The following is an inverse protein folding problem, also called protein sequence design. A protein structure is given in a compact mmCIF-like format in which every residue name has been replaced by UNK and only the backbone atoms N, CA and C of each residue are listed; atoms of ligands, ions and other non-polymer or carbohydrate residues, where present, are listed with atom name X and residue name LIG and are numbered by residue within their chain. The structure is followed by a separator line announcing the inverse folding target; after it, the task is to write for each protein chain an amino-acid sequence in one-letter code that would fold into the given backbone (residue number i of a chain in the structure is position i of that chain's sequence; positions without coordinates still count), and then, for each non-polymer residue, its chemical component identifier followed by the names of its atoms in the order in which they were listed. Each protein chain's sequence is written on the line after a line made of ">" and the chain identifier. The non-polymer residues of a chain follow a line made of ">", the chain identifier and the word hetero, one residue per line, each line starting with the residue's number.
data_IF_132254819461
#
_entry.id   IF_132254819461
#
_cell.length_a   1.000
_cell.length_b   1.000
_cell.length_c   1.000
_cell.angle_alpha   90.00
_cell.angle_beta   90.00
_cell.angle_gamma   90.00
#
_symmetry.space_group_name_H-M   'P 1'
#
loop_
_entity.id
_entity.type
_entity.pdbx_description
1 polymer ?
#
# COMPACT_ATOMS: atom_id res chain seq x y z
N UNK A 1 -7.80 -0.25 -11.43
CA UNK A 1 -6.66 0.13 -10.70
C UNK A 1 -6.50 1.84 -9.66
N UNK A 2 -6.81 1.77 -8.59
CA UNK A 2 -6.90 2.93 -7.95
C UNK A 2 -5.40 3.87 -8.29
N UNK A 3 -5.54 5.24 -8.02
CA UNK A 3 -4.81 6.17 -8.47
C UNK A 3 -3.32 5.96 -7.56
N UNK A 4 -3.75 6.45 -6.52
CA UNK A 4 -2.61 5.75 -5.08
C UNK A 4 -2.59 4.24 -4.72
N UNK A 5 -3.74 3.76 -4.22
CA UNK A 5 -4.19 2.94 -3.45
C UNK A 5 -4.03 3.11 -1.81
N UNK A 6 -4.04 3.97 -1.04
CA UNK A 6 -3.79 4.75 0.00
C UNK A 6 -5.31 4.19 0.16
N UNK A 7 -5.55 6.03 0.08
CA UNK A 7 -7.08 6.62 0.68
C UNK A 7 -8.25 6.44 -0.44
N UNK A 8 -8.94 6.30 0.07
CA UNK A 8 -10.38 6.32 -0.81
C UNK A 8 -10.60 7.38 -1.56
N UNK A 9 -10.97 7.64 -2.63
CA UNK A 9 -11.37 8.52 -3.12
C UNK A 9 -12.07 9.43 -2.99
N UNK A 10 -12.58 10.96 -2.52
CA UNK A 10 -13.17 11.50 -2.07
C UNK A 10 -13.48 12.61 -3.24
N UNK A 11 -13.72 12.92 -4.53
CA UNK A 11 -13.86 13.79 -5.32
C UNK A 11 -13.48 13.35 -6.67
N UNK A 12 -13.79 13.72 -7.15
CA UNK A 12 -13.92 13.33 -8.69
C UNK A 12 -13.16 15.04 -9.27
N UNK A 13 -12.03 14.60 -10.14
CA UNK A 13 -11.43 15.89 -10.32
C UNK A 13 -10.65 15.63 -11.93
N UNK A 14 -10.34 16.70 -12.51
CA UNK A 14 -10.06 16.72 -13.89
C UNK A 14 -8.57 16.31 -14.08
N UNK A 15 -8.48 15.19 -15.05
CA UNK A 15 -7.14 14.32 -14.99
C UNK A 15 -6.00 15.31 -15.48
N UNK A 16 -6.71 15.82 -16.63
CA UNK A 16 -6.13 17.40 -17.32
C UNK A 16 -6.33 18.68 -16.89
N UNK A 17 -5.98 19.34 -16.41
CA UNK A 17 -6.17 20.83 -16.00
C UNK A 17 -7.46 21.81 -16.83
N UNK A 18 -8.21 22.01 -16.15
CA UNK A 18 -9.11 22.87 -16.85
C UNK A 18 -8.62 23.55 -17.29
N UNK A 19 -7.46 24.42 -16.63
CA UNK A 19 -7.34 25.99 -16.61
C UNK A 19 -6.26 26.07 -17.98
N UNK A 20 -5.91 24.60 -18.62
CA UNK A 20 -5.39 24.86 -19.81
C UNK A 20 -6.16 23.38 -20.59
N UNK A 21 -6.69 22.91 -20.58
CA UNK A 21 -7.83 22.43 -21.03
C UNK A 21 -9.55 22.44 -20.59
N UNK A 22 -10.04 23.82 -21.25
CA UNK A 22 -11.65 24.17 -20.98
C UNK A 22 -12.33 23.35 -21.79
N UNK A 23 -12.19 22.73 -23.08
CA UNK A 23 -13.14 22.01 -23.87
C UNK A 23 -13.11 20.50 -22.83
N UNK A 24 -12.24 20.34 -22.79
CA UNK A 24 -12.45 18.97 -21.67
C UNK A 24 -12.97 18.61 -20.41
N UNK A 25 -13.19 20.03 -19.69
CA UNK A 25 -13.67 20.04 -17.99
C UNK A 25 -15.27 19.62 -17.71
N UNK A 26 -15.60 18.93 -18.81
CA UNK A 26 -17.16 18.24 -18.88
C UNK A 26 -17.54 17.39 -19.44
N UNK A 27 -15.79 16.67 -19.98
CA UNK A 27 -16.04 15.56 -20.71
C UNK A 27 -15.71 14.44 -19.84
N UNK A 28 -16.60 13.53 -19.66
CA UNK A 28 -16.74 12.85 -18.52
C UNK A 28 -15.29 11.78 -18.04
N UNK A 29 -14.67 11.37 -19.24
CA UNK A 29 -13.14 10.28 -19.38
C UNK A 29 -12.46 11.03 -18.94
N UNK A 30 -12.74 12.97 -18.59
CA UNK A 30 -11.72 13.69 -18.00
C UNK A 30 -11.77 14.12 -16.59
N UNK A 31 -12.69 13.09 -16.05
CA UNK A 31 -13.03 12.68 -14.43
C UNK A 31 -12.43 12.08 -13.73
N UNK A 32 -11.86 12.40 -12.90
CA UNK A 32 -11.17 10.80 -12.29
C UNK A 32 -11.34 10.75 -10.84
N UNK A 33 -11.73 9.69 -10.45
CA UNK A 33 -11.59 9.94 -8.60
C UNK A 33 -10.27 9.73 -7.91
N UNK A 34 -10.28 10.92 -7.09
CA UNK A 34 -8.70 11.10 -6.73
C UNK A 34 -9.14 11.17 -5.04
N UNK A 35 -8.03 10.72 -4.25
CA UNK A 35 -8.10 11.23 -3.17
C UNK A 35 -7.44 12.67 -2.90
N UNK A 36 -7.85 13.69 -1.86
CA UNK A 36 -6.94 15.12 -1.77
C UNK A 36 -5.58 15.05 -1.75
N UNK A 37 -4.78 14.06 -1.34
CA UNK A 37 -3.50 14.28 -1.40
C UNK A 37 -2.49 14.05 -3.10
N UNK A 38 -3.80 13.12 -3.31
CA UNK A 38 -3.40 13.03 -5.23
C UNK A 38 -3.66 14.01 -5.86
N UNK A 39 -4.85 15.12 -5.83
CA UNK A 39 -5.21 16.28 -6.01
C UNK A 39 -4.42 16.99 -6.01
N UNK A 40 -3.33 17.32 -4.79
CA UNK A 40 -3.01 18.38 -4.55
C UNK A 40 -1.37 17.96 -5.43
N UNK A 41 -0.92 16.41 -5.26
CA UNK A 41 0.40 16.33 -6.21
C UNK A 41 -0.10 16.83 -7.99
N UNK A 42 -0.67 16.09 -8.03
CA UNK A 42 -0.92 16.37 -9.80
C UNK A 42 -1.32 17.53 -10.26
N UNK A 43 -1.76 18.65 -9.25
CA UNK A 43 -1.41 20.06 -9.57
C UNK A 43 -0.21 20.92 -9.36
N UNK A 44 0.77 19.66 -9.28
CA UNK A 44 2.17 20.52 -9.41
C UNK A 44 3.20 19.45 -10.08
N UNK A 45 2.32 18.29 -10.62
CA UNK A 45 2.95 17.37 -11.79
C UNK A 45 2.23 17.78 -13.49
N UNK A 46 3.15 17.08 -14.39
CA UNK A 46 2.31 17.43 -15.66
C UNK A 46 1.28 15.95 -15.56
N UNK A 47 0.21 16.39 -15.59
CA UNK A 47 -0.91 15.45 -15.82
C UNK A 47 -0.63 14.34 -16.86
N UNK A 48 0.12 14.64 -18.10
CA UNK A 48 0.05 13.60 -18.76
C UNK A 48 1.04 12.30 -18.96
N UNK A 49 2.10 12.62 -17.85
CA UNK A 49 3.07 11.23 -17.07
C UNK A 49 2.22 10.74 -16.59
N UNK A 50 0.90 10.85 -15.67
CA UNK A 50 0.44 10.27 -14.78
C UNK A 50 -0.51 8.84 -15.60
N UNK A 51 -0.81 7.55 -14.85
CA UNK A 51 -1.61 6.30 -15.64
C UNK A 51 -3.00 7.28 -15.76
N UNK A 52 -3.46 7.26 -16.86
CA UNK A 52 -4.99 7.50 -17.12
C UNK A 52 -5.63 6.64 -16.69
N UNK A 53 -6.60 7.06 -15.90
CA UNK A 53 -7.77 5.83 -14.86
C UNK A 53 -8.36 5.08 -16.42
N UNK A 54 -8.43 5.31 -17.41
CA UNK A 54 -9.06 4.84 -18.22
C UNK A 54 -8.27 4.54 -19.83
N UNK A 55 -7.51 5.42 -19.87
CA UNK A 55 -7.10 4.71 -21.12
C UNK A 55 -5.52 3.98 -21.41
N UNK A 56 -5.13 3.91 -19.98
CA UNK A 56 -3.94 3.47 -20.01
C UNK A 56 -4.92 2.03 -19.44
N UNK A 57 -4.14 0.83 -20.05
CA UNK A 57 -4.71 -0.47 -19.47
C UNK A 57 -3.79 -0.88 -19.02
N UNK A 58 -3.58 -1.54 -17.64
CA UNK A 58 -2.48 -1.90 -17.10
C UNK A 58 -2.64 -3.57 -17.07
N UNK A 59 -1.84 -4.12 -17.43
CA UNK A 59 -2.03 -5.93 -17.51
C UNK A 59 -1.60 -6.37 -16.06
N UNK A 60 -2.36 -7.28 -16.20
CA UNK A 60 -2.61 -8.17 -14.75
C UNK A 60 -1.24 -8.89 -14.39
N UNK A 61 0.51 -8.27 -14.70
CA UNK A 61 1.49 -8.62 -14.21
C UNK A 61 1.69 -8.02 -13.14
N UNK A 62 2.64 -9.04 -12.40
CA UNK A 62 3.53 -8.88 -11.37
C UNK A 62 4.99 -7.21 -11.46
N UNK A 63 4.31 -6.05 -11.53
CA UNK A 63 5.23 -5.01 -11.56
C UNK A 63 5.60 -4.27 -10.46
N UNK A 64 4.81 -4.42 -9.30
CA UNK A 64 5.47 -3.79 -8.03
C UNK A 64 6.43 -4.72 -7.15
N UNK A 65 7.32 -4.45 -6.06
CA UNK A 65 7.83 -5.15 -5.58
C UNK A 65 8.21 -4.15 -4.07
N UNK A 66 8.80 -4.73 -3.08
CA UNK A 66 9.11 -4.24 -1.91
C UNK A 66 10.55 -5.00 -1.33
N UNK A 67 11.17 -4.27 -1.04
CA UNK A 67 12.41 -4.62 0.16
C UNK A 67 12.02 -3.89 1.19
N UNK A 68 12.53 -5.00 2.31
CA UNK A 68 11.87 -4.89 3.92
C UNK A 68 13.41 -5.25 4.23
N UNK A 69 13.24 -4.12 5.03
CA UNK A 69 14.63 -4.29 6.33
C UNK A 69 13.86 -4.08 8.02
N UNK A 70 14.33 -4.49 8.58
CA UNK A 70 14.14 -4.25 10.29
C UNK A 70 15.44 -3.77 10.52
N UNK A 71 15.18 -2.30 11.12
CA UNK A 71 16.07 -1.21 11.57
C UNK A 71 15.43 0.12 12.75
N UNK A 72 16.54 -0.24 13.85
CA UNK A 72 16.33 0.38 14.85
C UNK A 72 14.80 0.17 15.63
N UNK A 73 14.30 -1.51 15.26
CA UNK A 73 12.98 -1.53 15.88
C UNK A 73 12.04 -1.37 14.91
N UNK A 74 12.27 -0.43 13.98
CA UNK A 74 10.93 -0.16 12.72
C UNK A 74 11.14 -1.32 11.64
N UNK A 75 10.01 -1.29 10.70
CA UNK A 75 10.02 -1.89 9.60
C UNK A 75 9.75 -1.07 8.97
N UNK A 76 10.95 -1.59 7.76
CA UNK A 76 11.38 -0.60 6.89
C UNK A 76 11.45 -0.87 5.56
N UNK A 77 9.99 -0.44 4.63
CA UNK A 77 9.71 -0.77 3.30
C UNK A 77 10.00 0.16 1.99
N UNK A 78 10.55 0.00 1.20
CA UNK A 78 10.72 -0.06 -0.28
C UNK A 78 10.29 -0.51 -1.40
N UNK A 79 9.44 0.57 -2.00
CA UNK A 79 8.41 0.22 -2.72
C UNK A 79 9.24 0.76 -3.89
N UNK A 80 9.05 -0.10 -5.05
CA UNK A 80 9.57 0.31 -6.80
C UNK A 80 9.12 -0.79 -7.82
N UNK A 81 8.96 0.11 -8.82
CA UNK A 81 8.24 -0.54 -10.42
C UNK A 81 9.87 -1.69 -11.16
N UNK A 82 9.63 -2.88 -10.96
CA UNK A 82 10.55 -4.13 -11.39
C UNK A 82 10.75 -3.22 -13.28
N UNK A 83 11.69 -3.01 -13.42
CA UNK A 83 12.23 -3.00 -14.79
C UNK A 83 12.06 -4.12 -15.77
N UNK A 84 12.07 -5.28 -14.93
CA UNK A 84 12.32 -6.49 -16.03
C UNK A 84 10.33 -6.83 -16.36
N UNK A 85 9.72 -5.94 -15.54
CA UNK A 85 7.80 -6.30 -15.44
C UNK A 85 7.76 -5.96 -17.26
N UNK A 86 6.68 -7.44 -17.78
CA UNK A 86 5.64 -7.33 -19.03
C UNK A 86 5.30 -6.17 -19.57
N UNK A 87 5.68 -5.30 -19.35
CA UNK A 87 4.95 -3.65 -19.86
C UNK A 87 5.38 -3.04 -20.48
N UNK A 88 4.39 -2.74 -21.45
CA UNK A 88 4.86 -1.28 -22.58
C UNK A 88 6.21 -0.40 -22.19
N UNK A 89 6.78 0.11 -22.24
CA UNK A 89 7.96 1.14 -21.86
C UNK A 89 7.48 2.39 -21.40
N UNK A 90 6.57 3.02 -22.42
CA UNK A 90 5.46 4.20 -21.80
C UNK A 90 4.81 3.51 -20.20
N UNK A 91 3.89 2.58 -20.06
CA UNK A 91 3.55 2.51 -19.02
C UNK A 91 4.39 2.53 -17.57
N UNK A 92 5.73 1.76 -18.00
CA UNK A 92 6.49 1.65 -17.02
C UNK A 92 7.04 3.15 -16.61
N UNK A 93 7.28 3.62 -17.67
CA UNK A 93 7.61 5.21 -16.91
C UNK A 93 6.71 5.73 -16.78
N UNK A 94 5.39 5.55 -17.26
CA UNK A 94 4.36 6.25 -16.35
C UNK A 94 3.63 5.84 -14.63
N UNK A 95 4.37 5.05 -14.27
CA UNK A 95 4.29 3.80 -13.23
C UNK A 95 5.03 4.43 -12.19
N UNK A 96 6.71 4.69 -12.88
CA UNK A 96 7.29 5.31 -11.78
C UNK A 96 7.64 6.79 -11.50
N UNK A 97 7.20 7.50 -12.87
CA UNK A 97 6.57 8.65 -12.23
C UNK A 97 5.58 9.26 -11.19
N UNK A 98 4.56 9.06 -10.74
CA UNK A 98 3.64 8.46 -10.46
C UNK A 98 3.90 7.92 -8.91
N UNK A 99 4.56 6.96 -8.87
CA UNK A 99 5.15 6.29 -7.46
C UNK A 99 6.08 7.57 -7.00
N UNK A 100 7.03 8.14 -7.79
CA UNK A 100 7.58 9.60 -6.83
C UNK A 100 7.14 10.93 -6.95
N UNK A 101 6.05 11.03 -7.74
CA UNK A 101 5.19 12.55 -7.79
C UNK A 101 4.60 11.96 -6.84
N UNK A 102 3.88 11.19 -6.04
CA UNK A 102 3.05 11.19 -5.34
C UNK A 102 4.05 10.83 -4.05
N UNK A 103 4.80 10.84 -3.83
CA UNK A 103 5.59 10.14 -2.79
C UNK A 103 5.08 9.04 -2.19
N UNK A 104 4.83 7.96 -3.11
CA UNK A 104 3.84 6.77 -2.18
C UNK A 104 4.75 5.95 -1.63
N UNK A 105 6.31 5.77 -1.61
CA UNK A 105 7.09 5.10 -1.08
C UNK A 105 6.82 5.38 0.95
N UNK A 106 6.57 6.88 0.70
CA UNK A 106 6.84 8.13 2.58
C UNK A 106 5.02 7.44 2.89
N UNK A 107 3.94 7.81 1.80
CA UNK A 107 2.46 6.95 2.30
C UNK A 107 2.20 5.84 2.50
N UNK A 108 2.86 4.76 2.15
CA UNK A 108 2.82 3.71 2.24
C UNK A 108 3.87 3.12 3.62
N UNK A 109 4.35 3.75 3.71
CA UNK A 109 5.03 3.35 4.97
C UNK A 109 4.75 3.98 6.32
N UNK A 110 3.71 5.19 6.22
CA UNK A 110 3.13 5.90 6.98
C UNK A 110 2.42 4.85 7.38
N UNK A 111 1.41 4.03 6.28
CA UNK A 111 -0.01 3.25 6.46
C UNK A 111 0.88 1.44 7.51
N UNK A 112 2.37 1.39 6.90
CA UNK A 112 2.39 0.19 7.65
C UNK A 112 2.44 0.56 9.11
N UNK A 113 3.17 1.99 9.36
CA UNK A 113 3.36 2.22 11.04
C UNK A 113 2.23 2.21 11.59
N UNK A 114 1.42 2.54 10.89
CA UNK A 114 -0.05 2.87 12.05
C UNK A 114 -0.85 1.84 11.60
N UNK A 115 -0.88 0.90 10.74
CA UNK A 115 -2.26 -0.28 10.49
C UNK A 115 -1.20 -1.74 10.50
N UNK A 116 -0.31 -1.61 10.64
CA UNK A 116 0.18 -2.99 10.68
C UNK A 116 0.24 -3.77 12.03
N UNK A 117 0.14 -3.16 12.92
CA UNK A 117 -0.39 -3.50 14.57
C UNK A 117 -1.46 -4.24 14.86
N UNK A 118 -2.32 -3.93 13.75
CA UNK A 118 -3.23 -4.84 13.82
C UNK A 118 -3.03 -6.28 13.20
N UNK A 119 -1.79 -6.63 13.02
CA UNK A 119 -1.29 -8.08 12.86
C UNK A 119 -0.69 -8.36 14.03
N UNK A 120 -0.26 -7.81 15.14
CA UNK A 120 0.48 -8.24 16.03
C UNK A 120 0.36 -9.95 16.94
N UNK A 121 -1.20 -9.72 17.23
CA UNK A 121 -1.44 -10.91 17.94
C UNK A 121 -1.74 -12.08 17.29
N UNK A 122 -2.16 -12.03 15.95
CA UNK A 122 -1.82 -13.32 14.81
C UNK A 122 -0.45 -13.42 14.85
N UNK A 123 0.42 -12.54 14.64
CA UNK A 123 1.73 -12.75 14.75
C UNK A 123 2.07 -13.87 15.44
N UNK A 124 2.36 -13.28 16.65
CA UNK A 124 2.67 -14.09 18.10
C UNK A 124 2.00 -15.17 18.12
N UNK A 125 0.95 -15.39 18.01
CA UNK A 125 -0.29 -16.67 18.10
C UNK A 125 0.45 -17.75 17.28
N UNK A 126 0.92 -17.03 15.84
CA UNK A 126 1.67 -17.72 14.91
C UNK A 126 2.92 -18.40 15.41
N UNK A 127 3.80 -17.59 15.72
CA UNK A 127 5.11 -17.92 16.16
C UNK A 127 4.80 -19.12 17.37
N UNK A 128 4.28 -18.62 18.70
CA UNK A 128 4.05 -19.68 19.51
C UNK A 128 3.48 -21.09 19.08
N UNK A 129 2.82 -21.10 18.50
CA UNK A 129 2.46 -22.50 17.67
C UNK A 129 3.04 -23.39 16.63
N UNK A 130 4.43 -22.54 16.00
CA UNK A 130 4.70 -23.34 14.88
C UNK A 130 5.85 -22.75 14.28
N UNK A 131 6.59 -21.33 15.37
CA UNK A 131 7.85 -20.72 14.61
C UNK A 131 7.19 -19.78 13.30
N UNK A 132 8.85 -19.89 12.48
CA UNK A 132 8.63 -18.95 11.97
C UNK A 132 7.62 -19.31 10.32
N UNK A 133 7.91 -20.81 10.27
CA UNK A 133 6.78 -21.66 9.11
C UNK A 133 5.31 -21.15 9.71
N UNK A 134 5.04 -20.70 10.74
CA UNK A 134 3.72 -20.46 10.72
C UNK A 134 3.13 -19.21 10.85
N UNK A 135 4.50 -18.55 11.02
CA UNK A 135 4.15 -16.97 10.62
C UNK A 135 4.21 -17.29 9.42
N UNK A 136 4.80 -17.42 8.69
CA UNK A 136 4.96 -17.21 7.20
C UNK A 136 3.66 -17.51 6.43
N UNK A 137 2.87 -18.80 6.90
CA UNK A 137 1.48 -19.27 6.49
C UNK A 137 0.46 -18.25 7.11
N UNK A 138 0.67 -17.85 7.71
CA UNK A 138 -0.62 -16.67 8.56
C UNK A 138 -0.48 -15.56 7.37
N UNK A 139 1.03 -14.82 7.46
CA UNK A 139 0.91 -13.69 6.05
C UNK A 139 0.24 -13.87 4.60
N UNK A 140 1.02 -15.55 4.30
CA UNK A 140 0.50 -15.53 3.22
C UNK A 140 -1.02 -16.04 3.13
N UNK A 141 -1.59 -16.53 4.19
CA UNK A 141 -3.31 -16.41 4.34
C UNK A 141 -3.71 -15.01 4.58
N UNK A 142 -3.20 -13.94 5.25
CA UNK A 142 -3.99 -12.81 4.86
C UNK A 142 -3.88 -12.55 3.51
N UNK A 143 -2.32 -12.75 3.20
CA UNK A 143 -2.11 -12.03 1.49
C UNK A 143 -3.36 -12.88 0.63
N UNK A 144 -3.36 -14.21 0.70
CA UNK A 144 -4.87 -14.85 -0.11
C UNK A 144 -6.36 -14.27 -0.06
N UNK A 145 -6.47 -13.74 1.27
CA UNK A 145 -7.61 -12.73 1.44
C UNK A 145 -7.71 -11.58 0.83
N UNK A 146 -6.45 -10.83 0.63
CA UNK A 146 -6.23 -9.61 0.08
C UNK A 146 -6.64 -9.81 -1.43
N UNK A 147 -6.29 -10.63 -1.98
CA UNK A 147 -6.25 -11.29 -3.59
C UNK A 147 -7.56 -10.88 -3.93
N UNK A 148 -8.70 -11.31 -2.98
CA UNK A 148 -9.81 -11.42 -3.92
C UNK A 148 -10.49 -10.05 -3.61
N UNK A 149 -9.79 -8.57 -2.98
CA UNK A 149 -10.49 -7.59 -2.61
C UNK A 149 -9.33 -6.41 -3.31
N UNK A 150 -8.32 -6.79 -3.52
CA UNK A 150 -7.59 -5.96 -4.30
C UNK A 150 -7.19 -6.46 -5.83
N UNK A 151 -6.23 -5.71 -6.45
CA UNK A 151 -5.97 -6.01 -7.56
C UNK A 151 -4.00 -6.43 -7.12
N UNK A 152 -3.36 -7.73 -8.01
CA UNK A 152 -2.21 -8.06 -7.85
C UNK A 152 -1.05 -7.16 -7.17
N UNK A 153 -1.06 -5.92 -7.90
CA UNK A 153 0.00 -4.92 -7.51
C UNK A 153 -0.36 -3.89 -6.51
N UNK A 154 -1.20 -4.19 -5.59
CA UNK A 154 -1.78 -3.71 -4.46
C UNK A 154 -0.73 -3.80 -3.12
N UNK A 155 -0.05 -2.46 -2.58
CA UNK A 155 1.04 -2.50 -1.98
C UNK A 155 0.97 -3.18 -1.11
N UNK A 156 -0.32 -3.23 -0.01
CA UNK A 156 -0.20 -4.30 0.98
C UNK A 156 -0.48 -5.60 0.91
N UNK A 157 -0.61 -5.64 -0.46
CA UNK A 157 -0.73 -7.48 -0.95
C UNK A 157 0.78 -8.18 -0.97
N UNK A 158 1.40 -6.93 -1.94
CA UNK A 158 2.60 -7.07 -2.29
C UNK A 158 3.77 -7.24 -0.65
N UNK A 159 3.24 -6.65 -0.17
CA UNK A 159 4.06 -6.29 1.47
C UNK A 159 4.14 -7.57 2.14
N UNK A 160 2.75 -8.66 1.86
CA UNK A 160 2.35 -9.38 3.21
C UNK A 160 2.97 -10.71 2.48
N UNK A 161 3.07 -11.10 0.77
CA UNK A 161 3.64 -11.40 0.13
C UNK A 161 5.89 -11.80 0.60
N UNK A 162 6.19 -10.33 0.80
CA UNK A 162 7.53 -10.33 0.70
C UNK A 162 8.10 -10.55 2.19
N UNK A 163 7.26 -10.09 3.45
CA UNK A 163 7.09 -10.49 4.75
C UNK A 163 6.82 -11.53 5.07
N UNK A 164 5.91 -12.90 4.02
CA UNK A 164 5.78 -14.41 4.53
C UNK A 164 7.31 -15.08 3.80
N UNK A 165 8.35 -14.36 2.98
CA UNK A 165 9.17 -14.53 2.41
C UNK A 165 10.70 -13.92 3.21
N UNK A 166 10.56 -13.16 4.11
CA UNK A 166 11.30 -12.60 4.74
C UNK A 166 11.69 -13.52 5.70
N UNK A 167 13.06 -14.19 5.79
CA UNK A 167 13.75 -14.84 6.94
C UNK A 167 13.40 -14.34 8.47
N UNK A 168 14.05 -13.19 8.49
CA UNK A 168 14.71 -12.62 9.70
C UNK A 168 13.09 -12.12 10.38
N UNK A 169 12.38 -11.42 9.72
CA UNK A 169 11.20 -11.36 10.05
C UNK A 169 10.00 -12.58 10.33
N UNK A 170 10.05 -13.70 9.57
CA UNK A 170 9.38 -14.34 10.28
C UNK A 170 9.90 -15.43 11.15
N UNK A 171 11.35 -15.07 11.94
CA UNK A 171 11.91 -16.09 12.70
C UNK A 171 12.03 -15.14 14.02
N UNK A 172 11.50 -14.01 13.98
CA UNK A 172 10.82 -13.26 15.46
C UNK A 172 11.32 -12.12 14.94
N UNK A 173 11.92 -11.23 14.07
CA UNK A 173 12.53 -10.30 14.23
C UNK A 173 11.15 -9.36 14.24
N UNK A 174 9.91 -10.05 13.96
CA UNK A 174 8.58 -9.01 13.57
C UNK A 174 8.28 -8.74 15.40
N UNK A 175 8.79 -9.05 16.57
CA UNK A 175 8.71 -8.97 17.71
C UNK A 175 8.85 -7.77 18.32
N UNK A 176 10.60 -7.20 17.62
CA UNK A 176 11.15 -5.70 17.98
C UNK A 176 10.30 -4.66 17.01
N UNK A 177 9.84 -4.96 16.39
CA UNK A 177 8.64 -4.61 15.48
C UNK A 177 7.41 -3.85 15.90
N UNK A 178 6.80 -4.93 16.74
CA UNK A 178 5.77 -5.17 16.80
C UNK A 178 5.45 -6.09 18.34
N UNK A 179 5.70 -5.69 19.36
CA UNK A 179 5.66 -6.18 20.60
C UNK A 179 4.32 -6.56 21.17
N UNK A 180 4.09 -8.10 21.78
CA UNK A 180 3.16 -8.31 22.41
C UNK A 180 1.73 -7.22 23.03
N UNK A 181 2.85 -6.39 23.82
CA UNK A 181 2.60 -5.37 24.73
C UNK A 181 1.72 -4.48 24.17
N UNK A 182 2.12 -4.12 23.07
CA UNK A 182 1.04 -3.03 22.49
C UNK A 182 -0.27 -3.77 22.25
N UNK A 183 -0.37 -4.64 22.00
CA UNK A 183 -1.74 -5.63 21.71
C UNK A 183 -2.84 -4.85 23.30
N UNK A 184 -2.23 -5.54 24.50
CA UNK A 184 -2.23 -5.26 25.73
C UNK A 184 -2.71 -3.90 26.14
N UNK A 185 -1.87 -2.97 25.47
CA UNK A 185 -2.49 -1.54 25.90
C UNK A 185 -3.61 -0.95 24.92
N UNK A 186 -3.89 -1.78 24.16
CA UNK A 186 -5.21 -1.28 23.26
C UNK A 186 -6.56 -1.89 23.63
N UNK A 187 -6.48 -3.13 24.11
CA UNK A 187 -7.37 -4.31 24.64
C UNK A 187 -7.49 -3.34 26.01
N UNK A 188 -7.16 -2.62 26.83
CA UNK A 188 -6.85 -1.77 28.32
C UNK A 188 -7.72 -0.91 28.11
N UNK A 189 -7.24 -0.14 27.27
CA UNK A 189 -8.06 1.37 26.85
C UNK A 189 -9.85 1.22 25.87
N UNK A 190 -9.73 -0.21 25.80
CA UNK A 190 -11.16 -0.54 25.30
C UNK A 190 -11.91 -0.90 26.72
N UNK A 191 -11.74 -1.93 27.58
CA UNK A 191 -12.40 -1.81 28.30
C UNK A 191 -12.57 -0.99 29.65
N UNK A 192 -11.37 -0.01 29.24
CA UNK A 192 -11.99 0.94 30.65
C UNK A 192 -12.56 2.05 30.25
N UNK A 193 -13.32 2.02 28.74
CA UNK A 193 -14.68 2.73 28.21
C UNK A 193 -15.96 2.17 27.84
N UNK A 194 -15.84 1.34 28.30
CA UNK A 194 -17.16 0.31 28.40
C UNK A 194 -17.71 0.46 30.01
N UNK A 195 -16.95 0.96 30.98
CA UNK A 195 -17.14 1.38 32.48
C UNK A 195 -17.43 2.76 32.45
N UNK A 196 -17.80 3.57 31.66
CA UNK A 196 -18.19 5.22 32.34
C UNK A 196 -19.48 5.34 31.25
N UNK A 197 -20.44 4.71 30.84
CA UNK A 197 -21.50 4.89 30.65
C UNK A 197 -22.85 4.32 31.71
#
# INVERSE_FOLDING_TARGET
>A
MRFCGVDPPVELDHHLPKAIFKPLSLYAWNLVPLCEACNGAKLAGDAGKFVHAYFDIVPDVQFLQVEVSIENGGLITKYSIKDSAELAPELLTKLKFQMEALSLNSRFQKDVNTNFVAHTTGLHMAAELGGGESVSYYLRKQAAVKTRAFYRNHWRLVLLKALANHDEFCNGGFKVVLPDEQAREVADNLATRDVSS
#
